data_IF_696771549274
#
_entry.id   IF_696771549274
#
_cell.length_a   1.000
_cell.length_b   1.000
_cell.length_c   1.000
_cell.angle_alpha   90.00
_cell.angle_beta   90.00
_cell.angle_gamma   90.00
#
_symmetry.space_group_name_H-M   'P 1'
#
loop_
_entity.id
_entity.type
_entity.pdbx_description
1 polymer ?
#
# COMPACT_ATOMS: atom_id res chain seq x y z
N UNK A 1 -11.75 -16.28 1.15
CA UNK A 1 -10.98 -17.33 0.84
C UNK A 1 -11.31 -19.02 -0.23
N UNK A 2 -12.32 -18.60 -0.75
CA UNK A 2 -13.11 -19.78 -1.32
C UNK A 2 -12.31 -20.66 -2.26
N UNK A 3 -10.88 -19.92 -3.20
CA UNK A 3 -9.80 -20.91 -3.54
C UNK A 3 -9.60 -21.84 -2.70
N UNK A 4 -8.69 -21.53 -1.36
CA UNK A 4 -8.74 -22.50 -0.49
C UNK A 4 -9.31 -23.64 -0.26
N UNK A 5 -10.95 -23.23 0.00
CA UNK A 5 -11.72 -23.92 0.28
C UNK A 5 -12.39 -25.20 -1.19
N UNK A 6 -12.57 -24.46 -1.95
CA UNK A 6 -12.91 -25.23 -3.31
C UNK A 6 -11.86 -26.35 -3.65
N UNK A 7 -10.47 -25.94 -3.27
CA UNK A 7 -9.12 -26.70 -3.58
C UNK A 7 -9.31 -27.99 -2.66
N UNK A 8 -9.55 -27.28 -1.47
CA UNK A 8 -9.61 -28.48 -0.44
C UNK A 8 -10.41 -29.49 -0.62
N UNK A 9 -11.75 -29.31 -1.04
CA UNK A 9 -13.15 -29.96 -1.06
C UNK A 9 -12.48 -31.01 -2.38
N UNK A 10 -12.14 -30.05 -3.67
CA UNK A 10 -11.71 -31.22 -4.50
C UNK A 10 -10.64 -32.34 -4.31
N UNK A 11 -9.50 -31.92 -3.63
CA UNK A 11 -8.72 -33.11 -3.15
C UNK A 11 -9.12 -33.75 -2.11
N UNK A 12 -10.18 -33.83 -1.42
CA UNK A 12 -10.80 -34.31 -0.75
C UNK A 12 -11.73 -35.54 -0.96
N UNK A 13 -12.40 -35.04 -2.11
CA UNK A 13 -13.41 -35.63 -3.05
C UNK A 13 -12.77 -36.69 -3.55
N UNK A 14 -11.50 -36.12 -4.49
CA UNK A 14 -10.36 -37.56 -4.89
C UNK A 14 -9.65 -38.26 -4.14
N UNK A 15 -8.93 -38.06 -3.12
CA UNK A 15 -8.98 -38.75 -2.07
C UNK A 15 -9.53 -39.80 -1.31
N UNK A 16 -10.58 -39.83 -1.47
CA UNK A 16 -12.06 -40.58 -1.29
C UNK A 16 -12.07 -41.52 -2.20
N UNK A 17 -12.33 -41.04 -3.48
CA UNK A 17 -13.02 -42.09 -4.80
C UNK A 17 -11.50 -42.73 -4.45
N UNK A 18 -10.85 -42.27 -4.80
CA UNK A 18 -9.08 -42.77 -4.65
C UNK A 18 -9.21 -44.29 -3.58
N UNK A 19 -9.65 -43.81 -2.64
CA UNK A 19 -9.83 -44.93 -1.51
C UNK A 19 -10.51 -46.33 -1.59
N UNK A 20 -11.84 -45.62 -2.07
CA UNK A 20 -13.03 -46.24 -2.04
C UNK A 20 -13.24 -47.17 -3.22
N UNK A 21 -13.22 -46.66 -4.08
CA UNK A 21 -13.13 -46.73 -5.65
C UNK A 21 -12.10 -48.08 -6.51
N UNK A 22 -10.81 -47.09 -5.91
CA UNK A 22 -9.27 -47.61 -6.44
C UNK A 22 -8.51 -48.27 -5.64
N UNK A 23 -9.29 -49.02 -4.50
CA UNK A 23 -8.39 -49.50 -3.62
C UNK A 23 -7.39 -49.23 -3.67
N UNK A 24 -6.93 -47.70 -3.52
CA UNK A 24 -5.83 -47.31 -3.44
C UNK A 24 -5.24 -47.28 -2.12
N UNK A 25 -3.74 -47.66 -1.59
CA UNK A 25 -3.47 -46.97 -0.33
C UNK A 25 -3.38 -46.06 -0.19
N UNK A 26 -3.90 -45.47 1.48
CA UNK A 26 -4.01 -44.14 2.08
C UNK A 26 -3.28 -43.32 1.72
N UNK A 27 -1.71 -43.77 1.35
CA UNK A 27 -0.50 -42.61 1.52
C UNK A 27 -0.50 -42.45 -0.32
N UNK A 28 -1.10 -43.31 -1.62
CA UNK A 28 -1.05 -43.01 -2.19
C UNK A 28 -2.27 -42.02 -2.46
N UNK A 29 -3.46 -42.07 -2.46
CA UNK A 29 -4.50 -40.96 -1.97
C UNK A 29 -4.07 -39.85 -1.85
N UNK A 30 -3.30 -39.58 -0.39
CA UNK A 30 -2.89 -38.49 0.21
C UNK A 30 -1.85 -37.68 -0.93
N UNK A 31 -1.12 -38.57 -1.87
CA UNK A 31 -0.10 -37.43 -2.56
C UNK A 31 -0.93 -36.82 -3.82
N UNK A 32 -1.71 -38.06 -4.23
CA UNK A 32 -3.23 -38.00 -5.31
C UNK A 32 -3.68 -36.38 -4.79
N UNK A 33 -3.94 -36.48 -3.75
CA UNK A 33 -4.96 -35.21 -3.22
C UNK A 33 -4.54 -33.60 -2.90
N UNK A 34 -2.97 -34.32 -2.24
CA UNK A 34 -2.37 -33.22 -2.36
C UNK A 34 -1.69 -32.31 -4.27
N UNK A 35 -1.60 -32.88 -5.07
CA UNK A 35 -1.64 -32.99 -6.30
C UNK A 35 -2.77 -32.04 -6.92
N UNK A 36 -3.92 -32.72 -6.73
CA UNK A 36 -5.00 -32.20 -7.24
C UNK A 36 -5.05 -30.98 -6.41
N UNK A 37 -4.97 -30.48 -5.40
CA UNK A 37 -5.17 -29.49 -3.96
C UNK A 37 -4.60 -28.65 -4.84
N UNK A 38 -2.99 -28.45 -5.05
CA UNK A 38 -1.86 -27.82 -5.75
C UNK A 38 -2.49 -27.31 -7.11
N UNK A 39 -2.42 -28.69 -7.92
CA UNK A 39 -3.10 -27.72 -9.43
C UNK A 39 -4.65 -27.06 -8.88
N UNK A 40 -5.56 -27.16 -8.27
CA UNK A 40 -7.19 -27.00 -8.72
C UNK A 40 -6.65 -25.16 -7.82
N UNK A 41 -5.72 -25.48 -6.85
CA UNK A 41 -5.21 -24.16 -6.22
C UNK A 41 -4.39 -23.46 -7.02
N UNK A 42 -3.55 -22.94 -7.39
CA UNK A 42 -2.65 -22.87 -8.57
C UNK A 42 -4.22 -21.99 -9.63
N UNK A 43 -4.60 -22.68 -10.11
CA UNK A 43 -5.61 -22.58 -11.63
C UNK A 43 -6.41 -21.41 -11.06
N UNK A 44 -7.05 -21.76 -9.75
CA UNK A 44 -8.08 -20.95 -9.06
C UNK A 44 -7.74 -19.65 -8.53
N UNK A 45 -6.17 -19.57 -8.38
CA UNK A 45 -5.47 -18.41 -7.68
C UNK A 45 -4.97 -17.44 -8.80
N UNK A 46 -4.73 -18.26 -9.89
CA UNK A 46 -3.91 -17.47 -11.44
C UNK A 46 -5.21 -16.26 -11.65
N UNK A 47 -6.72 -17.74 -12.02
CA UNK A 47 -7.73 -16.94 -12.95
C UNK A 47 -8.89 -15.55 -12.14
N UNK A 48 -8.19 -15.50 -10.75
CA UNK A 48 -9.11 -14.70 -9.45
C UNK A 48 -8.02 -13.62 -9.89
N UNK A 49 -5.89 -13.57 -10.19
CA UNK A 49 -5.53 -12.75 -9.51
C UNK A 49 -5.74 -11.96 -11.21
N UNK A 50 -5.75 -12.56 -12.31
CA UNK A 50 -6.12 -12.05 -13.67
C UNK A 50 -7.00 -11.02 -13.64
N UNK A 51 -8.37 -11.55 -13.36
CA UNK A 51 -9.10 -10.21 -12.79
C UNK A 51 -9.07 -9.51 -12.58
N UNK A 52 -8.54 -9.58 -11.16
CA UNK A 52 -8.17 -8.34 -10.32
C UNK A 52 -7.47 -7.37 -10.69
N UNK A 53 -5.82 -8.37 -11.76
CA UNK A 53 -4.93 -7.02 -11.86
C UNK A 53 -5.97 -6.46 -13.30
N UNK A 54 -6.01 -6.87 -14.07
CA UNK A 54 -7.05 -6.37 -14.81
C UNK A 54 -8.10 -4.75 -14.24
N UNK A 55 -9.26 -5.11 -13.34
CA UNK A 55 -9.49 -3.82 -12.74
C UNK A 55 -8.58 -3.24 -11.96
N UNK A 56 -7.07 -3.21 -11.98
CA UNK A 56 -6.01 -2.32 -11.40
C UNK A 56 -5.79 -1.36 -12.25
N UNK A 57 -5.48 -2.44 -13.67
CA UNK A 57 -4.75 -1.78 -14.87
C UNK A 57 -6.03 -0.62 -15.37
N UNK A 58 -7.31 -0.72 -15.07
CA UNK A 58 -8.67 -0.06 -15.56
C UNK A 58 -8.47 0.82 -14.94
N UNK A 59 -8.58 0.81 -13.85
CA UNK A 59 -8.58 1.71 -12.82
C UNK A 59 -7.67 2.84 -12.78
N UNK A 60 -6.66 2.40 -12.79
CA UNK A 60 -4.60 2.63 -13.41
C UNK A 60 -4.92 3.98 -14.91
N UNK A 61 -5.58 3.37 -15.45
CA UNK A 61 -5.92 4.14 -17.05
C UNK A 61 -6.85 4.98 -16.54
N UNK A 62 -7.69 5.26 -15.38
CA UNK A 62 -9.33 5.73 -15.69
C UNK A 62 -8.73 7.05 -14.52
N UNK A 63 -7.94 6.88 -13.66
CA UNK A 63 -7.21 7.81 -12.71
C UNK A 63 -6.72 8.86 -13.48
N UNK A 64 -5.58 8.19 -14.46
CA UNK A 64 -4.46 9.28 -15.74
C UNK A 64 -5.28 9.78 -16.41
N UNK A 65 -6.73 9.70 -16.84
CA UNK A 65 -7.43 10.24 -17.18
C UNK A 65 -8.33 10.82 -16.23
N UNK A 66 -7.97 11.55 -15.21
CA UNK A 66 -8.69 11.51 -14.87
C UNK A 66 -10.40 11.39 -14.20
N UNK A 67 -10.46 9.88 -14.38
CA UNK A 67 -11.74 9.76 -14.32
C UNK A 67 -11.91 8.48 -12.92
N UNK A 68 -11.44 9.52 -11.97
CA UNK A 68 -11.66 8.76 -10.67
C UNK A 68 -13.31 7.86 -10.03
N UNK A 69 -14.10 8.15 -10.13
CA UNK A 69 -15.48 7.93 -9.92
C UNK A 69 -15.42 6.80 -10.33
N UNK A 70 -15.05 6.66 -12.04
CA UNK A 70 -15.54 5.50 -12.36
C UNK A 70 -14.24 4.40 -11.65
N UNK A 71 -13.03 4.87 -11.73
CA UNK A 71 -11.94 4.22 -11.14
C UNK A 71 -12.68 3.57 -9.56
N UNK A 72 -12.89 4.07 -8.76
CA UNK A 72 -13.17 3.81 -7.87
C UNK A 72 -14.47 2.82 -7.69
N UNK A 73 -15.65 2.55 -8.86
CA UNK A 73 -16.70 2.13 -9.01
C UNK A 73 -16.26 0.95 -9.39
N UNK A 74 -15.45 0.20 -10.47
CA UNK A 74 -15.22 -0.37 -10.38
C UNK A 74 -14.33 -1.39 -9.78
N UNK A 75 -13.39 -0.96 -8.76
CA UNK A 75 -12.33 -1.07 -7.73
C UNK A 75 -13.84 -1.92 -6.71
N UNK A 76 -14.37 -0.98 -6.43
CA UNK A 76 -15.50 -1.61 -5.28
C UNK A 76 -16.25 -2.81 -6.09
N UNK A 77 -16.61 -2.71 -7.28
CA UNK A 77 -17.45 -4.01 -8.28
C UNK A 77 -16.53 -5.24 -8.21
N UNK A 78 -15.10 -5.06 -7.73
CA UNK A 78 -14.07 -6.16 -8.20
C UNK A 78 -13.73 -6.56 -6.64
N UNK A 79 -13.84 -5.72 -5.91
CA UNK A 79 -14.08 -6.16 -4.62
C UNK A 79 -15.19 -6.98 -3.61
N UNK A 80 -16.44 -6.48 -4.21
CA UNK A 80 -17.33 -6.79 -4.08
C UNK A 80 -17.56 -8.44 -4.56
N UNK A 81 -16.92 -9.06 -5.47
CA UNK A 81 -17.20 -9.83 -5.96
C UNK A 81 -15.93 -10.47 -5.81
N UNK A 82 -14.36 -10.52 -6.17
CA UNK A 82 -13.16 -11.00 -5.77
C UNK A 82 -12.16 -11.26 -4.51
N UNK A 83 -13.23 -10.20 -3.49
CA UNK A 83 -12.25 -10.12 -2.14
C UNK A 83 -11.89 -10.96 -1.51
N UNK A 84 -13.36 -11.75 -0.94
CA UNK A 84 -13.26 -13.26 -0.49
C UNK A 84 -12.33 -14.10 -1.34
N UNK A 85 -12.28 -14.28 -2.89
CA UNK A 85 -11.61 -15.35 -3.21
C UNK A 85 -10.65 -15.92 -2.44
N UNK A 86 -9.52 -14.75 -2.43
CA UNK A 86 -7.65 -15.34 -2.14
C UNK A 86 -7.30 -14.07 -1.24
N UNK A 87 -6.71 -14.67 -0.17
CA UNK A 87 -5.73 -14.15 1.07
C UNK A 87 -5.22 -12.57 0.09
N UNK A 88 -5.20 -11.78 1.19
CA UNK A 88 -4.87 -10.39 0.83
C UNK A 88 -5.74 -9.44 -0.78
N UNK A 89 -6.10 -9.85 -1.39
CA UNK A 89 -7.17 -9.38 -2.20
C UNK A 89 -8.01 -8.44 -1.81
N UNK A 90 -8.43 -8.46 -0.59
CA UNK A 90 -9.58 -7.86 -0.30
C UNK A 90 -8.57 -6.45 0.43
N UNK A 91 -7.78 -6.64 0.97
CA UNK A 91 -6.48 -5.84 1.12
C UNK A 91 -5.69 -4.68 -0.08
N UNK A 92 -5.42 -5.41 -1.03
CA UNK A 92 -4.97 -4.94 -1.91
C UNK A 92 -6.27 -3.60 -2.37
N UNK A 93 -7.60 -3.91 -3.11
CA UNK A 93 -8.21 -3.41 -3.14
C UNK A 93 -8.66 -2.46 -2.61
N UNK A 94 -8.84 -2.47 -1.15
CA UNK A 94 -9.28 -1.69 0.23
C UNK A 94 -7.70 -0.58 0.19
N UNK A 95 -6.57 -1.05 -0.14
CA UNK A 95 -5.69 0.27 -0.02
C UNK A 95 -5.85 1.46 -1.60
N UNK A 96 -5.86 0.80 -2.67
CA UNK A 96 -6.10 1.38 -4.02
C UNK A 96 -7.29 2.20 -3.70
N UNK A 97 -8.51 1.33 -3.10
CA UNK A 97 -9.46 2.45 -3.27
C UNK A 97 -9.04 3.79 -2.15
N UNK A 98 -8.81 3.23 -0.89
CA UNK A 98 -8.38 4.11 0.42
C UNK A 98 -7.12 5.17 -0.11
N UNK A 99 -6.63 4.82 -1.22
CA UNK A 99 -5.87 6.02 -1.30
C UNK A 99 -6.15 6.72 -2.61
N UNK A 100 -6.94 6.40 -3.47
CA UNK A 100 -7.53 7.11 -4.55
C UNK A 100 -8.24 8.32 -3.70
N UNK A 101 -9.30 8.09 -2.50
CA UNK A 101 -10.02 8.80 -2.02
C UNK A 101 -8.76 10.13 -1.22
N UNK A 102 -7.85 9.41 -0.48
CA UNK A 102 -7.15 9.91 0.55
C UNK A 102 -6.38 11.77 -0.60
N UNK A 103 -6.27 10.91 -1.80
CA UNK A 103 -5.45 11.59 -3.17
C UNK A 103 -6.53 12.77 -2.88
N UNK A 104 -8.02 12.58 -3.41
CA UNK A 104 -8.91 13.63 -3.62
C UNK A 104 -9.34 14.62 -2.61
N UNK A 105 -8.70 14.21 -1.16
CA UNK A 105 -9.22 14.76 -0.23
C UNK A 105 -10.41 14.67 0.55
N UNK A 106 -11.16 13.40 0.18
CA UNK A 106 -12.12 12.44 0.59
C UNK A 106 -11.46 12.29 1.74
N UNK A 107 -11.30 12.16 2.97
CA UNK A 107 -10.42 11.78 4.10
C UNK A 107 -11.55 11.21 4.77
N UNK A 108 -12.88 11.38 4.43
CA UNK A 108 -13.54 10.96 5.46
C UNK A 108 -14.19 9.28 4.72
N UNK A 109 -14.22 9.83 3.71
CA UNK A 109 -14.41 8.16 2.62
C UNK A 109 -13.09 6.98 2.29
N UNK A 110 -12.10 8.11 2.34
CA UNK A 110 -10.87 7.20 2.74
C UNK A 110 -10.20 6.11 3.66
N UNK A 111 -10.84 6.76 4.69
CA UNK A 111 -10.14 6.28 6.27
C UNK A 111 -10.88 4.73 6.50
N UNK A 112 -12.33 4.37 6.28
CA UNK A 112 -12.66 3.09 6.27
C UNK A 112 -11.86 2.06 5.64
N UNK A 113 -11.62 2.08 4.60
CA UNK A 113 -10.90 1.45 3.42
C UNK A 113 -9.48 1.57 3.82
N UNK A 114 -8.76 2.74 4.31
CA UNK A 114 -7.25 2.76 4.69
C UNK A 114 -7.17 1.42 5.93
N UNK A 115 -8.35 2.00 6.66
CA UNK A 115 -8.44 0.67 8.06
C UNK A 115 -7.81 -0.18 7.35
N UNK A 116 -8.66 -0.95 6.63
CA UNK A 116 -8.72 -2.36 5.89
C UNK A 116 -7.49 -2.69 4.65
N UNK A 117 -7.19 -1.88 4.80
CA UNK A 117 -5.44 -1.73 3.99
C UNK A 117 -4.76 -2.89 3.94
N UNK A 118 -4.00 -3.66 2.60
CA UNK A 118 -2.64 -4.50 3.10
C UNK A 118 -1.42 -3.64 3.64
N UNK A 119 -1.45 -4.92 4.90
CA UNK A 119 -0.38 -4.11 5.56
C UNK A 119 1.24 -4.04 4.91
N UNK A 120 1.31 -4.88 3.57
CA UNK A 120 2.46 -4.58 3.12
C UNK A 120 2.53 -3.21 2.01
N UNK A 121 1.51 -2.66 1.62
CA UNK A 121 1.22 -1.31 1.49
C UNK A 121 1.92 -0.07 2.24
N UNK A 122 2.87 0.09 1.75
CA UNK A 122 3.32 1.58 2.64
C UNK A 122 2.70 2.76 2.73
N UNK A 123 2.32 3.22 1.77
CA UNK A 123 1.84 4.19 0.68
C UNK A 123 0.65 4.45 1.68
N UNK A 124 -0.25 3.18 1.66
CA UNK A 124 -1.77 3.48 2.28
C UNK A 124 -1.52 2.86 4.07
N UNK A 125 -0.92 2.66 4.42
CA UNK A 125 -0.71 2.28 5.76
C UNK A 125 0.07 4.14 6.25
N UNK A 126 0.84 4.72 5.60
CA UNK A 126 1.58 5.83 5.91
C UNK A 126 0.13 7.11 5.30
N UNK A 127 -0.81 6.63 4.90
CA UNK A 127 -2.05 7.55 4.73
C UNK A 127 -3.14 7.89 5.67
N UNK A 128 -3.46 6.26 6.19
CA UNK A 128 -3.65 5.64 7.83
C UNK A 128 -3.38 6.23 8.78
N UNK A 129 -1.63 6.16 8.54
CA UNK A 129 -1.02 6.84 10.02
C UNK A 129 -1.30 7.87 10.67
N UNK A 130 -1.18 8.72 8.83
CA UNK A 130 -1.11 10.13 8.85
C UNK A 130 -2.86 10.42 9.33
N UNK A 131 -3.95 10.14 8.81
CA UNK A 131 -5.23 9.80 9.42
C UNK A 131 -5.45 9.73 10.76
N UNK A 132 -4.65 8.54 11.36
CA UNK A 132 -4.89 8.70 13.09
C UNK A 132 -4.08 10.00 13.92
N UNK A 133 -3.16 10.36 12.80
CA UNK A 133 -2.47 11.65 13.64
C UNK A 133 -3.32 13.06 13.26
N UNK A 134 -3.84 13.06 12.50
CA UNK A 134 -5.10 14.36 12.61
C UNK A 134 -6.30 13.80 13.32
N UNK A 135 -6.60 13.33 13.58
CA UNK A 135 -7.57 12.51 14.45
C UNK A 135 -6.99 12.27 15.95
N UNK A 136 -5.88 13.20 16.43
CA UNK A 136 -5.14 13.12 17.70
C UNK A 136 -5.24 11.59 18.78
N UNK A 137 -5.12 10.69 17.56
CA UNK A 137 -5.09 9.21 18.15
C UNK A 137 -3.72 8.27 17.74
N UNK A 138 -3.01 9.45 18.40
CA UNK A 138 -1.47 9.42 18.62
C UNK A 138 -0.70 7.58 18.87
N UNK A 139 -1.38 6.64 19.55
CA UNK A 139 -0.95 5.83 20.23
C UNK A 139 -1.33 4.97 18.83
N UNK A 140 -2.71 5.21 18.07
CA UNK A 140 -2.63 4.45 16.41
C UNK A 140 -1.77 4.40 15.72
N UNK A 141 -1.22 5.74 15.50
CA UNK A 141 -0.34 6.29 14.63
C UNK A 141 1.20 5.78 14.67
N UNK A 142 1.36 6.11 15.93
CA UNK A 142 2.53 4.79 16.20
C UNK A 142 2.89 3.25 15.89
N UNK A 143 1.87 2.70 16.31
CA UNK A 143 1.64 1.47 16.08
C UNK A 143 0.97 1.06 14.57
N UNK A 144 0.65 1.98 14.03
CA UNK A 144 0.58 2.11 12.54
C UNK A 144 1.96 1.95 12.07
N UNK A 145 2.62 3.43 12.21
CA UNK A 145 4.20 3.08 11.78
C UNK A 145 4.83 2.04 11.78
N UNK A 146 5.42 1.90 13.75
CA UNK A 146 5.61 0.92 13.67
C UNK A 146 5.34 -0.62 12.78
N UNK A 147 4.18 -1.05 12.66
CA UNK A 147 3.84 -1.94 11.69
C UNK A 147 4.58 -1.59 10.25
N UNK A 148 4.37 -1.07 9.97
CA UNK A 148 4.75 -0.53 8.23
C UNK A 148 5.95 -0.55 8.30
N UNK A 149 7.03 0.08 8.94
CA UNK A 149 7.93 -0.21 8.77
C UNK A 149 9.03 -1.66 8.89
N UNK A 150 8.66 -2.33 9.67
CA UNK A 150 8.59 -3.57 10.03
C UNK A 150 9.02 -4.76 8.78
N UNK A 151 7.56 -4.09 7.63
CA UNK A 151 7.60 -4.92 6.49
C UNK A 151 7.93 -3.97 5.09
N UNK A 152 8.10 -2.69 5.21
CA UNK A 152 8.92 -1.70 4.43
C UNK A 152 10.14 -1.04 4.75
N UNK A 153 11.20 -1.42 5.80
CA UNK A 153 12.22 -1.02 6.43
C UNK A 153 13.26 -0.78 5.39
N UNK A 154 13.00 -0.88 3.67
CA UNK A 154 13.92 -0.37 2.98
C UNK A 154 13.27 0.72 2.84
N UNK A 155 12.30 1.62 2.78
CA UNK A 155 11.85 3.02 2.20
C UNK A 155 11.99 3.81 2.89
N UNK A 156 12.84 4.88 2.71
CA UNK A 156 13.51 5.94 3.16
C UNK A 156 12.19 7.00 3.52
N UNK A 157 11.34 7.13 2.34
CA UNK A 157 10.48 8.52 2.61
C UNK A 157 9.16 7.88 4.23
N UNK A 158 9.08 6.41 4.12
CA UNK A 158 8.16 5.84 5.18
C UNK A 158 8.61 6.25 6.69
N UNK A 159 10.40 6.28 6.62
CA UNK A 159 10.96 6.71 8.02
C UNK A 159 11.11 7.92 8.13
N UNK A 160 11.15 8.81 7.39
CA UNK A 160 10.92 10.20 7.04
C UNK A 160 9.57 10.71 7.42
N UNK A 161 8.96 10.35 7.17
CA UNK A 161 7.58 10.42 7.48
C UNK A 161 6.73 10.23 8.47
N UNK A 162 7.33 8.76 8.97
CA UNK A 162 6.88 8.47 10.51
C UNK A 162 7.77 9.45 11.50
N UNK A 163 9.29 9.88 11.40
CA UNK A 163 9.85 11.32 11.99
C UNK A 163 8.91 12.46 11.99
N UNK A 164 8.61 12.72 10.88
CA UNK A 164 7.99 13.81 10.47
C UNK A 164 6.60 13.88 11.42
N UNK A 165 5.76 12.57 11.04
CA UNK A 165 4.33 12.58 12.26
C UNK A 165 4.64 12.58 13.66
N UNK A 166 5.85 12.27 14.27
CA UNK A 166 6.30 12.21 15.67
C UNK A 166 6.33 13.54 15.84
N UNK A 167 7.29 14.52 15.33
CA UNK A 167 8.05 15.78 15.61
C UNK A 167 6.64 16.88 15.61
N UNK A 168 5.82 16.55 14.40
CA UNK A 168 4.34 17.65 14.37
C UNK A 168 3.74 17.10 15.48
N UNK A 169 3.72 15.97 16.17
CA UNK A 169 3.63 15.14 17.65
C UNK A 169 3.57 16.05 18.88
N UNK A 170 5.30 16.48 18.85
CA UNK A 170 5.54 17.18 19.75
C UNK A 170 6.58 15.63 20.30
N UNK A 171 6.94 14.59 19.74
CA UNK A 171 8.00 13.64 20.35
C UNK A 171 8.84 13.86 19.23
N UNK A 172 9.93 15.00 19.32
CA UNK A 172 10.59 15.20 18.64
C UNK A 172 12.37 14.00 19.11
N UNK A 173 12.25 13.48 20.32
CA UNK A 173 13.26 12.95 20.70
C UNK A 173 12.98 11.42 20.41
N UNK A 174 11.96 10.86 20.23
CA UNK A 174 11.41 9.86 19.44
C UNK A 174 11.59 9.47 17.38
N UNK A 175 11.21 10.66 17.33
CA UNK A 175 11.37 11.22 15.73
C UNK A 175 13.03 11.11 15.56
N UNK A 176 14.01 11.45 16.50
CA UNK A 176 15.29 11.16 16.24
C UNK A 176 16.22 9.82 16.04
N UNK A 177 15.45 9.26 17.21
CA UNK A 177 15.40 7.68 17.18
C UNK A 177 14.75 7.03 16.26
N UNK A 178 13.81 7.70 15.68
CA UNK A 178 13.57 6.24 14.51
C UNK A 178 14.34 6.80 13.13
N UNK A 179 14.84 8.02 13.04
CA UNK A 179 15.66 8.21 11.75
C UNK A 179 16.76 7.48 12.19
N UNK A 180 17.16 7.64 12.98
CA UNK A 180 18.54 5.98 13.29
C UNK A 180 18.48 5.00 13.03
N UNK A 181 17.54 4.66 13.64
CA UNK A 181 16.47 3.51 13.20
C UNK A 181 16.60 3.13 11.62
N UNK A 182 16.19 4.31 11.05
CA UNK A 182 15.90 4.48 9.46
C UNK A 182 17.56 3.81 8.50
N UNK A 183 18.48 4.82 9.26
CA UNK A 183 19.70 4.96 8.49
C UNK A 183 20.50 3.29 8.77
N UNK A 184 20.46 3.02 10.00
CA UNK A 184 20.69 1.46 10.52
C UNK A 184 20.37 0.44 9.55
N UNK A 185 18.98 0.67 9.13
CA UNK A 185 18.20 -0.04 7.60
C UNK A 185 18.88 0.11 6.83
N UNK A 186 18.88 1.65 6.34
CA UNK A 186 18.85 2.23 4.98
C UNK A 186 20.41 3.03 4.79
N UNK A 187 21.55 2.89 5.09
CA UNK A 187 22.94 2.91 5.43
C UNK A 187 23.17 4.12 4.03
N UNK A 188 23.73 5.13 4.56
CA UNK A 188 23.93 6.65 3.49
C UNK A 188 23.03 7.24 2.94
N UNK A 189 21.92 6.73 3.26
CA UNK A 189 20.61 7.52 2.88
C UNK A 189 20.78 8.93 3.15
N UNK A 190 20.86 9.98 2.32
CA UNK A 190 21.16 11.61 2.60
C UNK A 190 20.29 12.57 3.00
N UNK A 191 18.77 11.59 2.66
CA UNK A 191 17.41 12.49 3.01
C UNK A 191 17.61 12.23 4.88
N UNK A 192 17.34 10.91 4.83
CA UNK A 192 17.63 10.51 6.46
C UNK A 192 18.53 10.78 7.64
N UNK A 193 19.30 11.01 7.13
CA UNK A 193 20.83 12.05 7.18
C UNK A 193 20.60 13.38 7.74
N UNK A 194 20.33 14.02 6.60
CA UNK A 194 19.68 15.77 6.52
C UNK A 194 18.55 15.42 7.69
N UNK A 195 17.80 14.90 7.56
CA UNK A 195 16.62 14.86 8.45
C UNK A 195 17.13 14.71 9.89
N UNK A 196 17.94 13.87 10.16
CA UNK A 196 18.20 13.91 11.40
C UNK A 196 19.28 15.16 11.79
N UNK A 197 19.87 15.65 11.49
CA UNK A 197 21.03 16.58 11.20
C UNK A 197 20.18 17.54 11.91
N UNK A 198 19.16 18.06 10.72
CA UNK A 198 18.05 19.00 11.03
C UNK A 198 17.12 19.21 12.85
N UNK A 199 16.46 18.22 12.92
CA UNK A 199 16.23 17.99 13.76
C UNK A 199 17.63 18.00 15.51
N UNK A 200 18.40 17.43 15.55
CA UNK A 200 19.52 17.64 16.56
C UNK A 200 19.65 19.10 16.57
N UNK A 201 19.75 19.85 15.62
CA UNK A 201 20.21 21.19 15.31
C UNK A 201 18.69 22.05 15.77
N UNK A 202 17.30 21.45 16.30
CA UNK A 202 16.18 22.04 16.44
C UNK A 202 15.55 22.79 15.06
N UNK A 203 16.25 22.55 13.56
CA UNK A 203 15.66 22.90 12.43
C UNK A 203 14.56 21.88 12.26
N UNK A 204 13.44 22.63 11.13
CA UNK A 204 12.36 21.64 10.43
C UNK A 204 13.12 21.11 9.64
N UNK A 205 12.36 19.83 9.38
CA UNK A 205 12.51 18.27 8.25
C UNK A 205 12.29 18.98 7.03
N UNK A 206 13.61 18.68 6.29
CA UNK A 206 12.93 18.89 4.83
C UNK A 206 12.21 17.85 3.95
N UNK A 207 11.27 17.50 4.12
CA UNK A 207 10.41 17.07 3.08
C UNK A 207 10.07 17.00 1.70
N UNK A 208 10.26 18.17 1.27
CA UNK A 208 10.31 18.43 -0.23
C UNK A 208 11.10 17.95 -1.01
N UNK A 209 12.35 17.66 -0.54
CA UNK A 209 13.36 17.20 -1.43
C UNK A 209 12.48 15.43 -2.30
N UNK A 210 11.77 15.29 -1.33
CA UNK A 210 10.94 14.31 -2.12
C UNK A 210 9.52 14.46 -3.01
N UNK A 211 9.48 15.42 -3.32
CA UNK A 211 8.56 16.17 -4.31
C UNK A 211 7.13 15.57 -4.60
N UNK A 212 7.18 15.06 -5.54
CA UNK A 212 5.33 14.25 -5.84
C UNK A 212 5.08 13.37 -4.43
N UNK A 213 5.87 12.60 -4.15
CA UNK A 213 5.49 11.92 -3.02
C UNK A 213 5.65 12.20 -1.99
N UNK A 214 5.66 13.18 -1.51
CA UNK A 214 5.70 13.76 -0.31
C UNK A 214 4.64 14.47 -0.23
N UNK A 215 4.28 15.29 -1.13
CA UNK A 215 2.98 16.59 -1.77
C UNK A 215 1.54 15.40 -1.63
N UNK A 216 1.69 13.63 -1.89
CA UNK A 216 0.39 13.33 -1.56
C UNK A 216 -0.47 13.03 -0.30
N UNK A 217 0.69 13.06 0.47
CA UNK A 217 0.40 12.87 1.99
C UNK A 217 -0.56 14.00 2.71
N UNK A 218 -0.93 14.84 1.71
CA UNK A 218 -1.20 16.60 2.56
C UNK A 218 -0.84 16.87 3.22
N UNK A 219 0.55 17.26 3.48
CA UNK A 219 0.82 17.52 5.03
C UNK A 219 1.30 19.09 4.90
N UNK A 220 1.50 19.68 3.82
CA UNK A 220 1.92 20.72 3.49
C UNK A 220 0.49 21.62 3.10
N UNK A 221 0.41 22.61 3.16
CA UNK A 221 -0.18 23.85 2.97
C UNK A 221 -0.68 23.90 1.51
N UNK A 222 -1.74 23.86 1.06
CA UNK A 222 -2.63 24.18 -0.81
C UNK A 222 -1.67 25.34 -1.26
N UNK A 223 -1.21 26.49 -0.63
CA UNK A 223 -0.66 27.26 -1.26
C UNK A 223 0.73 26.66 -1.49
N UNK A 224 1.90 25.75 -0.48
CA UNK A 224 2.70 25.03 -1.07
C UNK A 224 2.89 24.03 -2.12
N UNK A 225 1.54 23.25 -2.31
CA UNK A 225 1.34 22.44 -3.26
C UNK A 225 1.56 22.69 -4.65
N UNK A 226 0.08 24.07 -4.88
CA UNK A 226 0.51 25.02 -6.06
C UNK A 226 1.40 25.73 -6.47
N UNK A 227 2.59 26.31 -5.76
CA UNK A 227 4.19 26.27 -6.16
C UNK A 227 5.13 25.32 -6.39
N UNK A 228 4.44 24.24 -6.07
CA UNK A 228 5.64 23.30 -6.67
C UNK A 228 4.79 22.92 -7.63
N UNK A 229 3.71 22.54 -8.18
CA UNK A 229 3.02 22.19 -9.61
C UNK A 229 3.13 23.22 -10.06
N UNK A 230 2.98 24.39 -9.74
CA UNK A 230 3.42 25.71 -11.21
C UNK A 230 5.31 26.01 -11.64
N UNK A 231 5.88 25.36 -10.00
CA UNK A 231 7.21 24.96 -10.68
C UNK A 231 7.75 24.07 -11.68
N UNK A 232 6.76 22.59 -11.34
CA UNK A 232 7.14 21.48 -12.06
C UNK A 232 6.68 22.05 -13.62
N UNK A 233 5.58 22.97 -14.16
CA UNK A 233 4.87 23.04 -15.51
C UNK A 233 5.74 23.87 -16.12
N UNK A 234 6.11 25.14 -15.16
CA UNK A 234 7.77 25.68 -15.51
C UNK A 234 8.25 25.23 -16.35
N UNK A 235 9.43 24.63 -15.64
CA UNK A 235 10.18 23.43 -16.00
C UNK A 235 10.13 22.73 -17.42
N UNK A 236 8.70 22.17 -17.22
CA UNK A 236 8.36 21.70 -18.62
C UNK A 236 8.33 22.31 -19.85
N UNK A 237 7.68 23.68 -19.57
CA UNK A 237 7.91 24.96 -20.99
C UNK A 237 9.34 25.42 -21.16
N UNK A 238 10.44 25.47 -20.34
CA UNK A 238 11.81 25.41 -20.30
C UNK A 238 11.85 24.66 -21.41
N UNK A 239 12.00 23.16 -21.12
CA UNK A 239 12.92 22.21 -22.01
C UNK A 239 12.25 22.29 -23.46
N UNK A 240 10.63 22.45 -23.13
CA UNK A 240 10.78 22.11 -24.69
C UNK A 240 11.08 23.80 -25.98
N UNK A 241 11.22 24.47 -24.91
CA UNK A 241 11.83 25.90 -25.77
C UNK A 241 13.02 25.97 -26.19
N UNK A 242 14.10 24.90 -25.61
CA UNK A 242 15.26 24.69 -25.87
C UNK A 242 15.17 23.54 -26.57
N UNK A 243 14.73 22.31 -26.97
CA UNK A 243 14.66 21.83 -27.87
C UNK A 243 14.20 21.85 -28.88
N UNK A 244 13.81 23.05 -29.28
CA UNK A 244 13.34 23.94 -30.57
C UNK A 244 14.28 24.68 -31.34
N UNK A 245 15.37 24.95 -30.60
CA UNK A 245 16.47 25.67 -31.53
C UNK A 245 17.86 24.43 -31.44
#
# INVERSE_FOLDING_TARGET
MYNILIAAAAALAVALISIFLLSMPWWGALLLGFAVFSGVFVLLSKLTMNKVMAALESAGKDLQAQRFEKAVRELKETLAKYGKWQVYVEGQLNSQIGMIYYMKRDFANAFPYLEKSFFKNWAAMAMLAISYMKRQKKDKMIATFDKTVQWNGKEALLWNLYAYCLNESGETAKAKEVLEKGLKKIPGDNGLQENLDNLQQGKKMKMRQYGDQWFQFHLESVAALQKHQMAAMGGSMRRRMTVRR
#
